data_IF_695601305892
#
_entry.id   IF_695601305892
#
_cell.length_a   1.000
_cell.length_b   1.000
_cell.length_c   1.000
_cell.angle_alpha   90.00
_cell.angle_beta   90.00
_cell.angle_gamma   90.00
#
_symmetry.space_group_name_H-M   'P 1'
#
loop_
_entity.id
_entity.type
_entity.pdbx_description
1 polymer ?
#
# COMPACT_ATOMS: atom_id res chain seq x y z
N UNK A 1 23.03 10.93 -12.46
CA UNK A 1 22.78 11.81 -11.17
C UNK A 1 21.28 10.80 -10.67
N UNK A 2 21.77 9.57 -9.54
CA UNK A 2 20.92 8.37 -9.14
C UNK A 2 19.94 9.61 -7.95
N UNK A 3 19.43 10.37 -8.33
CA UNK A 3 18.55 11.15 -7.13
C UNK A 3 18.17 10.15 -5.69
N UNK A 4 19.03 10.45 -4.63
CA UNK A 4 18.77 9.53 -3.51
C UNK A 4 16.85 9.70 -3.29
N UNK A 5 16.29 8.39 -3.41
CA UNK A 5 15.10 8.65 -2.87
C UNK A 5 14.67 8.90 -1.68
N UNK A 6 14.80 10.07 -1.33
CA UNK A 6 14.49 10.71 0.11
C UNK A 6 13.20 9.64 0.42
N UNK A 7 13.44 9.21 1.70
CA UNK A 7 12.12 7.86 2.48
C UNK A 7 11.71 8.67 3.19
N UNK A 8 10.33 9.20 2.65
CA UNK A 8 9.42 10.21 3.50
C UNK A 8 8.79 8.86 4.53
N UNK A 9 9.03 9.23 5.96
CA UNK A 9 8.55 8.25 7.40
C UNK A 9 7.36 9.28 7.31
N UNK A 10 6.12 7.94 7.90
CA UNK A 10 5.03 8.73 8.38
C UNK A 10 4.71 8.18 9.36
N UNK A 11 4.44 8.86 10.54
CA UNK A 11 3.93 8.11 11.45
C UNK A 11 2.38 8.16 11.05
N UNK A 12 1.73 6.77 11.33
CA UNK A 12 0.69 6.13 11.51
C UNK A 12 -0.42 6.77 12.37
N UNK A 13 0.25 7.71 13.14
CA UNK A 13 -0.84 8.48 14.24
C UNK A 13 -1.36 9.32 13.45
N UNK A 14 -0.79 10.40 12.32
CA UNK A 14 -0.95 11.52 12.03
C UNK A 14 -2.01 11.21 10.58
N UNK A 15 -2.25 10.08 10.14
CA UNK A 15 -2.83 9.47 9.11
C UNK A 15 -4.74 9.23 9.42
N UNK A 16 -5.04 9.23 10.93
CA UNK A 16 -6.07 8.77 10.80
C UNK A 16 -6.76 7.90 10.26
N UNK A 17 -6.25 7.06 10.63
CA UNK A 17 -6.24 5.26 9.60
C UNK A 17 -7.34 4.79 10.43
N UNK A 18 -8.90 4.09 10.02
CA UNK A 18 -9.54 3.05 10.46
C UNK A 18 -8.55 1.62 10.67
N UNK A 19 -8.64 1.38 12.16
CA UNK A 19 -8.67 0.33 12.38
C UNK A 19 -8.35 -1.02 11.28
N UNK A 20 -9.48 -1.01 10.34
CA UNK A 20 -9.25 -1.78 8.68
C UNK A 20 -8.01 -1.54 8.11
N UNK A 21 -8.27 -0.13 8.14
CA UNK A 21 -6.71 0.53 7.04
C UNK A 21 -5.21 0.30 7.65
N UNK A 22 -5.22 0.08 9.09
CA UNK A 22 -3.65 -0.35 9.68
C UNK A 22 -3.73 -2.06 9.35
N UNK A 23 -4.80 -2.45 9.51
CA UNK A 23 -4.39 -4.56 9.93
C UNK A 23 -4.04 -4.37 7.76
N UNK A 24 -4.89 -3.58 7.25
CA UNK A 24 -4.36 -3.72 5.77
C UNK A 24 -3.09 -3.37 5.05
N UNK A 25 -2.51 -2.24 5.78
CA UNK A 25 -0.76 -1.63 5.76
C UNK A 25 0.09 -3.08 6.28
N UNK A 26 -0.58 -3.77 7.75
CA UNK A 26 0.49 -4.69 8.32
C UNK A 26 0.07 -5.93 7.33
N UNK A 27 -0.95 -6.24 6.37
CA UNK A 27 -0.94 -7.86 5.70
C UNK A 27 0.22 -7.22 4.20
N UNK A 28 -0.10 -5.98 4.03
CA UNK A 28 0.79 -5.33 2.74
C UNK A 28 2.30 -5.51 3.70
N UNK A 29 2.88 -5.31 4.40
CA UNK A 29 3.73 -5.72 4.82
C UNK A 29 4.69 -6.68 4.86
N UNK A 30 3.78 -7.91 5.36
CA UNK A 30 3.53 -9.19 5.67
C UNK A 30 3.92 -9.70 3.88
N UNK A 31 2.87 -9.64 3.05
CA UNK A 31 2.58 -10.57 2.03
C UNK A 31 3.49 -9.70 0.85
N UNK A 32 3.68 -8.58 1.16
CA UNK A 32 4.02 -7.62 0.27
C UNK A 32 3.68 -7.14 -0.83
N UNK A 33 2.26 -7.86 -1.37
CA UNK A 33 0.99 -7.28 -2.33
C UNK A 33 -0.18 -8.02 -2.49
N UNK A 34 -1.61 -7.40 -2.18
CA UNK A 34 -2.59 -7.33 -2.25
C UNK A 34 -3.29 -7.72 -3.08
N UNK A 35 -4.54 -7.95 -3.84
CA UNK A 35 -5.15 -8.59 -4.67
C UNK A 35 -6.55 -6.92 -4.83
N UNK A 36 -6.68 -6.81 -5.76
CA UNK A 36 -8.18 -5.66 -5.53
C UNK A 36 -8.95 -6.29 -4.16
N UNK A 37 -9.64 -7.70 -4.31
CA UNK A 37 -10.70 -8.18 -4.03
C UNK A 37 -10.65 -8.25 -2.67
N UNK A 38 -9.13 -8.26 -1.91
CA UNK A 38 -8.77 -8.15 -0.62
C UNK A 38 -8.51 -6.32 -0.04
N UNK A 39 -8.52 -5.39 -1.22
CA UNK A 39 -8.24 -4.11 -1.24
C UNK A 39 -9.53 -3.27 -1.54
N UNK A 40 -10.94 -3.92 -1.43
CA UNK A 40 -11.93 -3.52 -1.60
C UNK A 40 -12.60 -1.95 -0.98
N UNK A 41 -11.91 -1.72 0.14
CA UNK A 41 -12.43 -0.69 1.02
C UNK A 41 -11.05 0.04 1.53
N UNK A 42 -9.67 0.42 0.35
CA UNK A 42 -8.89 0.44 0.86
C UNK A 42 -8.82 2.10 -0.27
N UNK A 43 -9.55 2.44 -0.87
CA UNK A 43 -9.52 3.29 -1.47
C UNK A 43 -8.83 4.97 -1.11
N UNK A 44 -9.25 4.87 0.34
CA UNK A 44 -8.36 5.91 0.95
C UNK A 44 -6.86 5.86 1.06
N UNK A 45 -6.57 4.86 1.26
CA UNK A 45 -4.82 4.35 1.11
C UNK A 45 -4.58 4.65 -0.22
N UNK A 46 -5.25 4.89 -1.36
CA UNK A 46 -4.57 5.43 -2.74
C UNK A 46 -4.50 6.86 -2.46
N UNK A 47 -5.81 7.29 -2.20
CA UNK A 47 -6.19 8.76 -2.00
C UNK A 47 -4.85 9.34 -1.19
N UNK A 48 -4.60 8.81 -0.32
CA UNK A 48 -3.15 9.24 0.30
C UNK A 48 -2.11 8.79 0.14
N UNK A 49 -2.06 8.34 -1.42
CA UNK A 49 -0.61 7.78 -1.86
C UNK A 49 0.15 7.09 -1.01
N UNK A 50 -0.19 6.20 -0.21
CA UNK A 50 0.43 5.20 0.72
C UNK A 50 0.62 3.95 -0.32
N UNK A 51 0.12 3.63 -0.98
CA UNK A 51 -0.07 2.62 -1.77
C UNK A 51 -0.64 2.91 -3.46
N UNK A 52 0.24 1.70 -4.13
CA UNK A 52 0.94 1.88 -5.60
C UNK A 52 0.05 0.95 -6.15
N UNK A 53 -0.21 1.05 -7.16
CA UNK A 53 -1.28 -0.08 -8.21
C UNK A 53 0.12 -0.93 -9.22
N UNK A 54 -0.02 -1.64 -9.30
CA UNK A 54 0.28 -2.60 -10.87
C UNK A 54 0.11 -3.80 -11.09
N UNK A 55 -0.24 -3.79 -12.49
CA UNK A 55 -0.55 -5.26 -13.42
C UNK A 55 0.79 -6.10 -13.38
N UNK A 56 0.19 -7.80 -13.10
CA UNK A 56 0.90 -8.49 -13.53
C UNK A 56 0.30 -9.91 -14.04
N UNK A 57 0.56 -10.46 -15.33
CA UNK A 57 0.62 -11.65 -16.04
C UNK A 57 -0.68 -11.47 -16.59
N UNK A 58 -1.56 -11.96 -17.39
CA UNK A 58 -2.54 -12.25 -18.17
C UNK A 58 -3.44 -12.70 -17.13
N UNK A 59 -4.65 -12.31 -16.91
CA UNK A 59 -5.99 -13.01 -16.45
C UNK A 59 -7.14 -13.26 -17.08
N UNK A 60 -8.12 -13.13 -16.24
CA UNK A 60 -9.66 -13.76 -17.09
C UNK A 60 -9.88 -12.80 -18.39
N UNK A 61 -10.27 -13.24 -19.49
CA UNK A 61 -10.62 -12.58 -20.49
C UNK A 61 -9.80 -11.31 -21.09
N UNK A 62 -8.59 -12.16 -21.01
CA UNK A 62 -7.37 -11.15 -21.77
C UNK A 62 -6.98 -9.89 -20.61
N UNK A 63 -7.71 -9.58 -19.41
CA UNK A 63 -7.49 -8.86 -18.66
C UNK A 63 -6.61 -9.04 -17.61
N UNK A 64 -5.29 -8.01 -17.09
CA UNK A 64 -3.74 -8.30 -16.05
C UNK A 64 -4.79 -8.98 -14.73
N UNK A 65 -4.02 -9.66 -13.60
CA UNK A 65 -4.22 -9.24 -12.42
C UNK A 65 -3.74 -8.16 -12.09
N UNK A 66 -4.54 -7.26 -11.01
CA UNK A 66 -4.25 -6.02 -10.30
C UNK A 66 -4.13 -6.09 -9.23
N UNK A 67 -2.78 -5.58 -8.50
CA UNK A 67 -2.07 -5.83 -7.23
C UNK A 67 -1.81 -4.58 -6.91
N UNK A 68 -1.25 -4.08 -5.66
CA UNK A 68 -1.22 -3.30 -5.12
C UNK A 68 -0.04 -3.31 -3.54
N UNK A 69 1.01 -2.69 -3.76
CA UNK A 69 2.08 -2.58 -2.85
C UNK A 69 2.14 -1.08 -2.34
N UNK A 70 2.73 -1.13 -1.09
CA UNK A 70 2.96 -0.24 -0.47
C UNK A 70 4.34 0.75 -1.15
N UNK A 71 4.02 1.82 -1.48
CA UNK A 71 4.64 3.39 -2.53
C UNK A 71 6.03 2.88 -1.57
N UNK A 72 6.96 2.58 -3.14
CA UNK A 72 8.44 3.05 -2.86
C UNK A 72 8.85 4.10 -2.18
N UNK A 73 9.54 4.10 -0.95
CA UNK A 73 10.14 5.39 -0.10
C UNK A 73 9.60 5.83 0.45
N UNK A 74 8.33 5.01 0.87
CA UNK A 74 7.30 5.18 1.93
C UNK A 74 7.84 4.61 3.15
N UNK A 75 7.95 4.81 4.54
CA UNK A 75 8.46 3.75 5.58
C UNK A 75 7.68 4.00 6.77
N UNK A 76 6.46 3.45 7.18
CA UNK A 76 5.50 3.25 8.23
C UNK A 76 6.06 3.20 9.54
N UNK A 77 6.55 3.78 10.13
CA UNK A 77 6.85 3.76 11.17
C UNK A 77 5.55 3.67 12.49
N UNK A 78 5.58 2.24 12.93
CA UNK A 78 4.81 2.13 14.19
C UNK A 78 5.75 3.17 15.39
N UNK A 79 5.25 4.13 15.81
CA UNK A 79 5.32 4.44 17.22
C UNK A 79 4.84 4.06 18.10
N UNK A 80 5.55 3.49 18.83
CA UNK A 80 5.12 2.70 20.21
C UNK A 80 3.73 3.11 20.91
N UNK A 81 2.90 1.99 20.63
CA UNK A 81 1.00 1.56 20.99
C UNK A 81 1.66 2.08 22.63
#
# INVERSE_FOLDING_TARGET
MASKSESKEIPIQQLYLSSYQIAILEKLKEFGSLTRRELVNCLNLQKLKLITKYSKGVGKRGRPYVYFKIKEGIKIKEENL
#
